data_IF_668955949587
#
_entry.id   IF_668955949587
#
_cell.length_a   1.000
_cell.length_b   1.000
_cell.length_c   1.000
_cell.angle_alpha   90.00
_cell.angle_beta   90.00
_cell.angle_gamma   90.00
#
_symmetry.space_group_name_H-M   'P 1'
#
loop_
_entity.id
_entity.type
_entity.pdbx_description
1 polymer ?
#
# COMPACT_ATOMS: atom_id res chain seq x y z
N UNK A 1 -36.30 -18.16 -41.82
CA UNK A 1 -36.92 -17.10 -40.70
C UNK A 1 -36.34 -17.00 -39.40
N UNK A 2 -35.48 -16.28 -38.81
CA UNK A 2 -34.82 -15.97 -38.00
C UNK A 2 -35.04 -16.55 -36.18
N UNK A 3 -33.83 -17.73 -36.39
CA UNK A 3 -33.75 -18.01 -35.05
C UNK A 3 -31.96 -17.76 -34.59
N UNK A 4 -31.29 -16.87 -35.26
CA UNK A 4 -29.68 -17.00 -35.08
C UNK A 4 -29.30 -16.02 -34.07
N UNK A 5 -30.37 -14.96 -33.41
CA UNK A 5 -30.07 -13.73 -32.45
C UNK A 5 -30.31 -14.06 -31.30
N UNK A 6 -31.11 -15.35 -30.67
CA UNK A 6 -31.53 -15.26 -29.44
C UNK A 6 -30.35 -15.88 -28.44
N UNK A 7 -29.80 -17.29 -29.35
CA UNK A 7 -28.79 -17.62 -28.24
C UNK A 7 -27.53 -16.90 -28.42
N UNK A 8 -26.97 -15.51 -29.33
CA UNK A 8 -25.98 -14.77 -29.16
C UNK A 8 -26.14 -13.90 -28.65
N UNK A 9 -27.63 -12.87 -27.96
CA UNK A 9 -27.77 -12.67 -26.84
C UNK A 9 -27.43 -13.12 -25.08
N UNK A 10 -28.09 -14.33 -25.00
CA UNK A 10 -27.75 -15.11 -24.13
C UNK A 10 -26.08 -15.50 -23.55
N UNK A 11 -25.50 -15.96 -24.72
CA UNK A 11 -24.08 -16.15 -24.56
C UNK A 11 -23.23 -14.46 -24.06
N UNK A 12 -23.91 -13.58 -24.74
CA UNK A 12 -23.23 -12.06 -24.77
C UNK A 12 -23.74 -12.01 -23.04
N UNK A 13 -24.87 -11.90 -22.22
CA UNK A 13 -25.16 -11.54 -21.35
C UNK A 13 -24.20 -12.31 -20.42
N UNK A 14 -24.55 -13.78 -20.39
CA UNK A 14 -23.54 -14.99 -19.25
C UNK A 14 -21.98 -14.70 -19.57
N UNK A 15 -21.74 -13.79 -20.40
CA UNK A 15 -20.37 -13.13 -19.81
C UNK A 15 -19.77 -11.94 -19.35
N UNK A 16 -20.93 -11.02 -19.67
CA UNK A 16 -21.05 -9.85 -19.05
C UNK A 16 -21.14 -10.17 -17.19
N UNK A 17 -21.96 -11.30 -16.90
CA UNK A 17 -22.37 -11.73 -16.05
C UNK A 17 -21.39 -12.30 -15.34
N UNK A 18 -20.66 -12.72 -15.65
CA UNK A 18 -19.12 -13.46 -15.30
C UNK A 18 -18.08 -12.48 -15.33
N UNK A 19 -18.02 -11.18 -16.16
CA UNK A 19 -17.09 -10.42 -16.25
C UNK A 19 -17.39 -9.72 -14.63
N UNK A 20 -18.72 -8.87 -14.68
CA UNK A 20 -19.26 -8.20 -13.40
C UNK A 20 -19.46 -9.44 -12.65
N UNK A 21 -19.31 -10.30 -11.73
CA UNK A 21 -18.95 -11.62 -10.79
C UNK A 21 -17.51 -11.81 -10.49
N UNK A 22 -16.36 -11.43 -11.62
CA UNK A 22 -14.64 -11.08 -11.64
C UNK A 22 -14.42 -10.43 -11.15
N UNK A 23 -15.22 -9.12 -11.32
CA UNK A 23 -14.50 -7.79 -10.83
C UNK A 23 -13.89 -7.35 -9.78
N UNK A 24 -12.84 -8.49 -8.93
CA UNK A 24 -12.11 -7.99 -8.20
C UNK A 24 -11.05 -9.45 -8.17
N UNK A 25 -10.75 -9.45 -9.17
CA UNK A 25 -9.27 -10.61 -9.43
C UNK A 25 -8.39 -10.01 -10.23
N UNK A 26 -8.59 -9.13 -10.68
CA UNK A 26 -7.55 -8.17 -11.48
C UNK A 26 -6.45 -7.26 -10.20
N UNK A 27 -5.37 -7.31 -10.26
CA UNK A 27 -4.56 -6.31 -9.35
C UNK A 27 -5.09 -5.14 -9.51
N UNK A 28 -5.59 -4.76 -8.39
CA UNK A 28 -6.71 -3.45 -8.24
C UNK A 28 -5.13 -2.27 -8.91
N UNK A 29 -5.21 -1.60 -9.82
CA UNK A 29 -5.01 -0.77 -10.47
C UNK A 29 -5.37 0.64 -9.72
N UNK A 30 -4.57 0.69 -8.91
CA UNK A 30 -4.85 1.80 -7.72
C UNK A 30 -4.20 3.40 -8.49
N UNK A 31 -5.05 3.97 -9.18
CA UNK A 31 -4.89 5.57 -9.63
C UNK A 31 -4.70 5.97 -8.44
N UNK A 32 -3.86 7.24 -8.09
CA UNK A 32 -3.78 7.60 -7.07
C UNK A 32 -3.87 9.00 -7.36
N UNK A 33 -4.72 9.89 -7.75
CA UNK A 33 -4.69 11.18 -8.13
C UNK A 33 -3.91 12.40 -6.95
N UNK A 34 -2.67 12.36 -7.66
CA UNK A 34 -1.80 13.42 -6.66
C UNK A 34 -2.76 14.84 -7.06
N UNK A 35 -3.80 15.31 -6.65
CA UNK A 35 -3.92 16.60 -6.79
C UNK A 35 -3.96 17.62 -5.78
N UNK A 36 -3.92 18.91 -5.26
CA UNK A 36 -3.75 19.47 -4.14
C UNK A 36 -5.02 19.58 -3.55
N UNK A 37 -4.86 18.55 -2.77
CA UNK A 37 -6.58 18.47 -1.67
C UNK A 37 -6.48 17.14 -1.67
N UNK A 38 -5.95 16.00 -2.13
CA UNK A 38 -6.11 14.68 -1.90
C UNK A 38 -5.35 13.61 -0.78
N UNK A 39 -6.22 13.67 0.27
CA UNK A 39 -5.59 13.12 1.48
C UNK A 39 -5.01 11.89 0.96
N UNK A 40 -3.83 12.34 1.37
CA UNK A 40 -2.26 11.17 1.41
C UNK A 40 -2.66 10.43 2.01
N UNK A 41 -3.30 9.45 2.90
CA UNK A 41 -3.23 8.73 3.51
C UNK A 41 -1.89 8.27 3.74
N UNK A 42 -1.92 8.20 5.29
CA UNK A 42 -0.49 7.78 6.30
C UNK A 42 -0.70 7.14 7.67
N UNK A 43 0.01 6.32 7.76
CA UNK A 43 0.22 5.30 8.79
C UNK A 43 0.79 5.56 9.66
N UNK A 44 1.17 5.15 10.91
CA UNK A 44 1.84 5.13 12.03
C UNK A 44 2.59 3.72 11.32
N UNK A 45 4.10 3.53 11.70
CA UNK A 45 4.91 2.25 11.79
C UNK A 45 6.04 2.54 12.26
N UNK A 46 6.31 1.57 12.49
CA UNK A 46 7.75 1.16 13.59
C UNK A 46 8.53 0.41 13.08
N UNK A 47 9.78 0.61 13.22
CA UNK A 47 11.31 0.24 12.44
C UNK A 47 11.80 -1.33 12.54
N UNK A 48 12.04 -1.95 12.40
CA UNK A 48 11.93 -3.53 12.75
C UNK A 48 13.18 -3.59 12.20
N UNK A 49 14.12 -3.63 11.11
CA UNK A 49 15.23 -3.59 10.83
C UNK A 49 15.60 -2.47 9.48
N UNK A 50 16.87 -2.39 9.04
CA UNK A 50 17.34 -2.13 8.10
C UNK A 50 17.57 -3.27 7.01
N UNK A 51 16.69 -3.20 5.52
CA UNK A 51 16.47 -3.83 4.79
C UNK A 51 17.93 -4.00 3.69
N UNK A 52 18.29 -3.12 3.08
CA UNK A 52 19.19 -2.29 2.34
C UNK A 52 19.35 -1.06 2.30
N UNK A 53 20.30 -0.26 2.11
CA UNK A 53 20.56 1.36 1.96
C UNK A 53 19.49 1.74 2.77
N UNK A 54 19.22 3.18 2.25
CA UNK A 54 18.13 3.87 3.33
C UNK A 54 17.07 3.01 3.22
N UNK A 55 16.64 1.70 2.74
CA UNK A 55 15.00 0.80 2.95
C UNK A 55 15.28 0.09 3.65
N UNK A 56 14.03 0.21 4.87
CA UNK A 56 13.74 -0.54 6.00
C UNK A 56 12.44 -1.48 6.03
N UNK A 57 12.92 -2.66 7.09
CA UNK A 57 11.54 -3.01 7.30
C UNK A 57 10.76 -2.75 8.22
N UNK A 58 9.50 -2.35 7.92
CA UNK A 58 8.37 -1.53 8.91
C UNK A 58 7.56 -2.32 9.16
N UNK A 59 6.66 -2.41 10.31
CA UNK A 59 5.41 -2.70 10.82
C UNK A 59 4.30 -1.74 11.27
N UNK A 60 3.04 -1.67 10.45
CA UNK A 60 1.80 -1.03 10.88
C UNK A 60 1.25 -0.68 12.18
N UNK A 61 1.40 -0.14 12.71
CA UNK A 61 1.13 0.12 14.24
C UNK A 61 -0.01 0.87 14.49
N UNK A 62 -0.76 0.74 15.59
CA UNK A 62 -2.08 1.42 16.11
C UNK A 62 -1.83 1.82 17.66
N UNK A 63 -2.23 3.87 17.38
CA UNK A 63 -1.46 4.14 18.56
C UNK A 63 -2.69 3.94 19.69
N UNK A 64 -2.31 3.48 20.48
CA UNK A 64 -3.45 2.84 21.86
C UNK A 64 -3.77 4.11 23.01
N UNK A 65 -3.93 4.13 24.21
CA UNK A 65 -4.62 4.81 24.72
C UNK A 65 -3.30 5.58 25.18
N UNK A 66 -3.55 6.76 26.02
CA UNK A 66 -2.52 7.30 26.00
C UNK A 66 -1.37 6.66 27.65
N UNK A 67 -0.15 6.57 27.02
CA UNK A 67 0.79 5.88 28.35
C UNK A 67 1.04 4.28 27.51
N UNK A 68 0.23 3.58 27.04
CA UNK A 68 0.58 2.18 26.21
C UNK A 68 1.25 2.44 25.12
N UNK A 69 2.47 1.13 24.98
CA UNK A 69 2.90 1.04 23.81
C UNK A 69 1.91 0.85 22.82
N UNK A 70 1.94 1.19 21.31
CA UNK A 70 1.53 1.13 20.32
C UNK A 70 1.52 -0.47 19.60
N UNK A 71 0.41 -0.97 19.49
CA UNK A 71 0.42 -2.61 19.15
C UNK A 71 0.45 -2.38 17.67
N UNK A 72 1.66 -3.18 17.26
CA UNK A 72 1.78 -3.87 15.98
C UNK A 72 0.89 -4.44 14.99
N UNK A 73 0.47 -4.09 13.92
CA UNK A 73 -0.49 -4.54 13.04
C UNK A 73 -0.22 -5.12 11.86
N UNK A 74 -0.35 -6.15 11.09
CA UNK A 74 -0.19 -6.74 10.04
C UNK A 74 1.48 -7.33 9.74
N UNK A 75 1.45 -7.46 8.03
CA UNK A 75 2.86 -8.14 7.87
C UNK A 75 4.22 -6.65 7.80
N UNK A 76 5.05 -7.44 8.24
CA UNK A 76 6.17 -6.34 7.60
C UNK A 76 6.46 -5.78 6.15
N UNK A 77 6.66 -4.74 6.01
CA UNK A 77 6.97 -4.11 4.45
C UNK A 77 7.83 -3.76 4.23
N UNK A 78 8.33 -3.15 2.91
CA UNK A 78 10.06 -2.16 2.74
C UNK A 78 9.35 -0.59 2.65
N UNK A 79 9.83 0.11 3.32
CA UNK A 79 10.04 1.89 3.30
C UNK A 79 11.03 2.44 2.96
N UNK A 80 10.90 3.01 2.35
CA UNK A 80 12.42 4.25 1.83
C UNK A 80 12.17 5.40 2.73
N UNK A 81 13.32 5.28 3.36
CA UNK A 81 13.59 6.84 4.74
C UNK A 81 14.31 7.89 3.21
N UNK A 82 13.54 9.24 3.31
CA UNK A 82 13.80 10.05 2.48
C UNK A 82 14.84 10.83 3.13
N UNK A 83 15.31 10.54 4.42
CA UNK A 83 16.11 11.81 5.08
C UNK A 83 17.18 11.41 5.16
N UNK A 84 17.57 10.03 4.43
CA UNK A 84 18.83 9.25 4.50
C UNK A 84 19.59 8.96 3.25
N UNK A 85 20.69 8.48 2.71
CA UNK A 85 20.97 8.49 1.48
C UNK A 85 20.62 7.52 0.83
N UNK A 86 20.11 7.30 -0.80
CA UNK A 86 19.38 6.38 -1.46
C UNK A 86 20.89 5.26 -1.44
N UNK A 87 21.94 5.80 -1.25
CA UNK A 87 23.24 5.09 -2.17
C UNK A 87 23.96 4.66 -0.62
N UNK A 88 23.90 4.96 0.70
CA UNK A 88 24.49 4.23 2.05
C UNK A 88 23.77 3.69 2.45
N UNK A 89 24.22 2.67 3.28
CA UNK A 89 23.50 1.85 4.74
C UNK A 89 22.78 3.20 5.67
N UNK A 90 21.58 2.97 5.51
CA UNK A 90 20.73 3.46 6.68
C UNK A 90 21.61 3.43 7.98
N UNK A 91 21.52 4.39 9.17
CA UNK A 91 21.53 4.13 11.09
C UNK A 91 20.49 4.36 11.07
N UNK A 92 19.48 4.22 11.30
CA UNK A 92 18.24 4.76 11.58
C UNK A 92 17.87 2.92 12.62
N UNK A 93 17.94 3.50 13.99
CA UNK A 93 17.46 2.37 14.93
C UNK A 93 16.01 1.53 14.62
N UNK A 94 16.31 0.03 14.93
CA UNK A 94 15.19 -0.72 15.21
C UNK A 94 14.04 -0.06 16.28
N UNK A 95 12.77 -0.26 16.51
CA UNK A 95 11.91 0.72 17.61
C UNK A 95 11.58 1.82 17.04
N UNK A 96 12.16 2.73 15.88
CA UNK A 96 12.15 3.98 15.74
C UNK A 96 10.27 4.11 15.26
N UNK A 97 9.80 5.21 15.66
CA UNK A 97 8.33 5.30 15.25
C UNK A 97 8.53 6.32 13.85
N UNK A 98 7.52 5.90 13.40
CA UNK A 98 7.80 7.07 11.78
C UNK A 98 6.21 6.91 11.28
N UNK A 99 6.04 7.78 10.14
CA UNK A 99 4.97 8.17 9.76
C UNK A 99 5.25 7.86 8.23
N UNK A 100 4.30 6.88 7.50
CA UNK A 100 4.65 6.11 6.24
C UNK A 100 3.42 6.73 5.22
N UNK A 101 4.06 7.21 4.30
CA UNK A 101 3.05 7.47 2.92
C UNK A 101 3.71 6.66 1.55
N UNK A 102 2.71 7.31 0.70
CA UNK A 102 2.18 5.99 -0.34
C UNK A 102 3.01 7.96 -1.22
N UNK A 103 4.08 7.18 -2.25
CA UNK A 103 4.22 8.16 -3.42
C UNK A 103 4.25 7.26 -4.02
N UNK A 104 3.58 7.29 -5.19
CA UNK A 104 3.39 6.03 -6.31
C UNK A 104 3.17 5.07 -5.98
N UNK A 105 4.69 3.90 -6.52
CA UNK A 105 4.21 2.83 -6.23
C UNK A 105 5.22 2.34 -4.86
N UNK A 106 5.84 3.20 -4.25
CA UNK A 106 6.69 3.39 -3.03
C UNK A 106 6.27 3.61 -1.83
N UNK A 107 6.83 2.65 -0.68
CA UNK A 107 6.10 3.30 0.93
C UNK A 107 7.55 4.49 0.88
N UNK A 108 7.49 5.53 1.24
CA UNK A 108 8.33 5.97 2.41
C UNK A 108 7.57 7.07 3.42
N UNK A 109 9.03 7.33 4.08
CA UNK A 109 8.49 7.98 5.63
C UNK A 109 9.95 8.97 5.25
N UNK A 110 9.75 9.80 6.48
CA UNK A 110 11.37 10.95 6.64
C UNK A 110 11.42 10.92 8.50
N UNK A 111 12.40 10.29 8.47
CA UNK A 111 13.24 10.54 9.92
C UNK A 111 14.87 10.23 9.79
N UNK A 112 15.04 11.70 10.51
CA UNK A 112 16.45 11.84 10.74
C UNK A 112 17.28 10.71 11.83
N UNK A 113 17.77 10.34 11.80
CA UNK A 113 18.74 9.08 12.79
C UNK A 113 19.20 9.92 13.74
#
# INVERSE_FOLDING_TARGET
>A
MYMSNAANTINRQQVLDRLCRAGSQGTGETAIVTSPGARAAAWAVKVKSNSSYNVYNVVAVVINDAGSEPAEIGQQTKAINLAESFTQTGALPAGTYAVMARVGDKNVFHVKP
#
